data_IF_251426995857
#
_entry.id   IF_251426995857
#
_cell.length_a   1.000
_cell.length_b   1.000
_cell.length_c   1.000
_cell.angle_alpha   90.00
_cell.angle_beta   90.00
_cell.angle_gamma   90.00
#
_symmetry.space_group_name_H-M   'P 1'
#
loop_
_entity.id
_entity.type
_entity.pdbx_description
1 polymer ?
#
# COMPACT_ATOMS: atom_id res chain seq x y z
N UNK A 1 -22.62 4.70 -2.77
CA UNK A 1 -21.85 6.03 -2.76
C UNK A 1 -20.35 5.74 -3.05
N UNK A 2 -19.66 6.15 -3.55
CA UNK A 2 -18.40 5.52 -4.34
C UNK A 2 -17.14 6.07 -2.92
N UNK A 3 -16.56 4.63 -2.92
CA UNK A 3 -15.56 4.41 -1.78
C UNK A 3 -14.71 5.05 -2.91
N UNK A 4 -13.89 6.34 -2.37
CA UNK A 4 -12.62 6.75 -2.77
C UNK A 4 -11.74 6.08 -2.60
N UNK A 5 -12.01 5.51 -3.72
CA UNK A 5 -9.86 4.87 -4.15
C UNK A 5 -9.19 5.87 -3.55
N UNK A 6 -7.57 5.54 -3.09
CA UNK A 6 -6.98 6.67 -2.79
C UNK A 6 -6.23 6.96 -4.08
N UNK A 7 -6.14 8.50 -4.24
CA UNK A 7 -5.40 9.28 -5.35
C UNK A 7 -3.90 9.39 -5.84
N UNK A 8 -2.88 8.98 -4.53
CA UNK A 8 -2.01 8.88 -4.49
C UNK A 8 -1.51 8.02 -3.54
N UNK A 9 -0.50 7.38 -3.58
CA UNK A 9 0.46 6.07 -2.38
C UNK A 9 0.81 7.29 -1.57
N UNK A 10 0.93 8.06 -0.97
CA UNK A 10 0.91 8.84 0.33
C UNK A 10 -0.93 9.18 0.60
N UNK A 11 -1.71 8.69 0.17
CA UNK A 11 -2.66 9.19 0.69
C UNK A 11 -3.30 7.62 0.67
N UNK A 12 -3.21 6.49 0.04
CA UNK A 12 -2.78 5.00 0.17
C UNK A 12 -2.33 5.10 1.67
N UNK A 13 -1.44 5.04 1.86
CA UNK A 13 -0.18 5.09 3.34
C UNK A 13 -1.04 5.53 4.40
N UNK A 14 -1.23 6.61 4.23
CA UNK A 14 -1.98 7.25 5.39
C UNK A 14 -3.64 6.87 5.52
N UNK A 15 -4.21 6.39 5.11
CA UNK A 15 -5.08 5.86 4.84
C UNK A 15 -4.94 4.14 5.55
N UNK A 16 -3.88 3.58 5.17
CA UNK A 16 -3.78 2.11 6.09
C UNK A 16 -3.11 2.30 7.09
N UNK A 17 -2.38 3.38 7.95
CA UNK A 17 -2.30 3.67 9.34
C UNK A 17 -3.70 4.20 9.72
N UNK A 18 -4.63 4.78 9.47
CA UNK A 18 -5.44 5.19 9.82
C UNK A 18 -6.78 4.09 10.42
N UNK A 19 -6.49 2.99 9.64
CA UNK A 19 -7.00 1.86 9.53
C UNK A 19 -6.72 1.01 10.40
N UNK A 20 -5.35 1.19 10.31
CA UNK A 20 -4.40 0.09 11.94
C UNK A 20 -4.98 0.33 12.82
N UNK A 21 -4.94 1.63 12.82
CA UNK A 21 -4.99 2.33 14.63
C UNK A 21 -6.56 2.22 14.79
N UNK A 22 -7.19 1.96 13.98
CA UNK A 22 -8.38 1.90 14.32
C UNK A 22 -9.23 0.23 14.14
N UNK A 23 -8.60 -0.46 13.62
CA UNK A 23 -8.41 -1.82 14.29
C UNK A 23 -7.70 -2.75 15.52
N UNK A 24 -6.47 -1.67 15.88
CA UNK A 24 -6.33 -2.14 17.30
C UNK A 24 -7.26 -1.36 18.50
N UNK A 25 -7.99 -0.81 18.26
CA UNK A 25 -9.22 -0.04 19.25
C UNK A 25 -10.13 -2.01 19.63
N UNK A 26 -10.14 -2.02 20.71
CA UNK A 26 -10.96 -2.97 21.35
C UNK A 26 -12.81 -2.66 21.26
N UNK A 27 -13.29 -1.46 20.09
CA UNK A 27 -14.37 -1.52 20.22
C UNK A 27 -15.44 -1.44 18.92
N UNK A 28 -14.33 -1.94 18.06
CA UNK A 28 -14.38 -2.50 16.64
C UNK A 28 -15.21 -3.39 16.45
N UNK A 29 -16.52 -3.30 15.99
CA UNK A 29 -17.37 -4.38 15.49
C UNK A 29 -16.64 -5.54 14.84
N UNK A 30 -17.36 -6.73 14.64
CA UNK A 30 -16.67 -7.63 14.40
C UNK A 30 -16.72 -7.49 12.24
N UNK A 31 -18.09 -7.06 12.32
CA UNK A 31 -18.40 -6.97 10.34
C UNK A 31 -17.74 -5.76 10.43
N UNK A 32 -17.17 -4.46 10.69
CA UNK A 32 -16.49 -3.17 10.67
C UNK A 32 -14.98 -4.09 10.37
N UNK A 33 -14.61 -5.03 11.24
CA UNK A 33 -13.52 -5.40 11.31
C UNK A 33 -13.12 -6.08 9.96
N UNK A 34 -13.93 -7.17 9.09
CA UNK A 34 -13.73 -7.24 8.44
C UNK A 34 -14.05 -6.63 7.32
N UNK A 35 -14.69 -5.31 6.97
CA UNK A 35 -14.82 -4.46 6.05
C UNK A 35 -13.45 -3.71 6.19
N UNK A 36 -12.92 -3.80 7.30
CA UNK A 36 -11.59 -2.85 7.43
C UNK A 36 -10.16 -3.52 6.29
N UNK A 37 -10.09 -4.86 7.20
CA UNK A 37 -9.83 -5.99 6.82
C UNK A 37 -9.25 -5.92 4.96
N UNK A 38 -10.81 -5.77 4.59
CA UNK A 38 -10.86 -6.03 3.04
C UNK A 38 -10.18 -4.49 2.43
N UNK A 39 -10.31 -3.59 2.80
CA UNK A 39 -9.84 -2.70 2.61
C UNK A 39 -8.29 -2.25 3.01
N UNK A 40 -7.83 -2.78 3.69
CA UNK A 40 -6.64 -2.73 3.84
C UNK A 40 -5.90 -3.48 2.84
N UNK A 41 -6.18 -4.90 2.19
CA UNK A 41 -5.93 -5.55 1.52
C UNK A 41 -5.94 -5.07 -0.07
N UNK A 42 -6.58 -4.07 -0.28
CA UNK A 42 -7.02 -3.11 -1.58
C UNK A 42 -5.55 -1.93 -1.10
N UNK A 43 -5.58 -1.25 -0.77
CA UNK A 43 -4.45 -0.15 0.19
C UNK A 43 -3.19 -1.07 -0.42
N UNK A 44 -3.17 -2.14 0.64
CA UNK A 44 -1.79 -2.71 0.62
C UNK A 44 -1.06 -3.31 -0.69
N UNK A 45 -2.42 -3.46 -1.51
CA UNK A 45 -2.26 -3.99 -2.89
C UNK A 45 -2.11 -2.68 -3.97
N UNK A 46 -2.44 -1.45 -3.90
CA UNK A 46 -3.17 -0.28 -4.63
C UNK A 46 -0.89 0.13 -4.45
N UNK A 47 -0.33 0.13 -2.80
CA UNK A 47 0.97 0.81 -2.69
C UNK A 47 1.80 0.06 -3.21
N UNK A 48 1.58 -1.51 -2.99
CA UNK A 48 2.71 -2.02 -4.14
C UNK A 48 2.93 -2.02 -5.69
N UNK A 49 1.55 -2.41 -6.30
CA UNK A 49 1.34 -2.03 -7.41
C UNK A 49 2.36 -0.21 -7.72
N UNK A 50 2.01 0.66 -6.86
CA UNK A 50 2.86 2.23 -7.31
C UNK A 50 4.53 1.60 -6.82
N UNK A 51 4.63 0.98 -6.03
CA UNK A 51 5.94 1.01 -5.69
C UNK A 51 6.87 -0.16 -6.95
N UNK A 52 6.16 -1.22 -7.51
CA UNK A 52 6.65 -1.67 -8.90
C UNK A 52 6.30 -1.41 -9.95
N UNK A 53 5.60 -0.34 -10.25
CA UNK A 53 5.55 0.75 -11.49
C UNK A 53 7.05 1.66 -11.11
N UNK A 54 7.27 2.15 -10.01
CA UNK A 54 8.56 2.98 -9.72
C UNK A 54 9.98 2.17 -9.81
N UNK A 55 10.17 0.91 -9.35
CA UNK A 55 10.82 -0.07 -9.70
C UNK A 55 11.24 0.00 -10.93
N UNK A 56 10.27 -0.72 -11.94
CA UNK A 56 9.75 -0.68 -13.07
C UNK A 56 10.64 0.25 -14.23
N UNK A 57 10.12 1.76 -13.68
CA UNK A 57 11.02 3.08 -14.10
C UNK A 57 12.11 3.00 -14.02
N UNK A 58 12.48 2.74 -13.31
CA UNK A 58 13.93 2.73 -11.98
C UNK A 58 14.64 1.82 -12.83
N UNK A 59 14.67 0.67 -13.16
CA UNK A 59 14.89 -0.64 -14.06
C UNK A 59 15.17 -0.11 -15.70
N UNK A 60 14.34 0.73 -16.41
CA UNK A 60 14.25 0.84 -17.51
C UNK A 60 15.34 2.15 -17.96
N UNK A 61 16.04 3.10 -16.80
CA UNK A 61 16.56 3.82 -16.63
C UNK A 61 18.06 3.17 -16.21
N UNK A 62 17.93 2.04 -15.36
CA UNK A 62 19.35 1.32 -15.37
C UNK A 62 19.56 0.78 -16.55
N UNK A 63 18.99 0.54 -17.67
CA UNK A 63 19.45 0.20 -18.67
C UNK A 63 19.92 0.75 -19.79
N UNK A 64 20.43 2.32 -19.24
CA UNK A 64 21.53 3.41 -19.34
C UNK A 64 22.65 3.26 -19.05
N UNK A 65 22.86 2.42 -17.98
CA UNK A 65 24.08 2.14 -16.64
C UNK A 65 23.42 2.94 -15.35
N UNK A 66 23.39 2.35 -14.74
CA UNK A 66 23.32 2.22 -12.82
C UNK A 66 22.94 1.26 -12.28
N UNK A 67 23.30 -0.32 -11.83
CA UNK A 67 23.43 -0.80 -11.10
C UNK A 67 23.60 -0.32 -9.57
N UNK A 68 23.15 -0.50 -8.72
CA UNK A 68 22.55 -1.49 -7.58
C UNK A 68 21.45 -0.98 -6.84
N UNK A 69 20.30 -1.02 -6.92
CA UNK A 69 19.61 -1.09 -5.66
C UNK A 69 18.65 -2.60 -5.13
N UNK A 70 19.92 -2.82 -4.42
CA UNK A 70 19.67 -4.28 -3.69
C UNK A 70 18.97 -4.18 -2.63
N UNK A 71 17.44 -4.31 -3.25
CA UNK A 71 16.03 -4.64 -1.54
C UNK A 71 15.60 -5.46 -1.96
N UNK A 72 16.71 -6.79 -0.54
CA UNK A 72 16.33 -7.65 -0.14
C UNK A 72 14.87 -7.57 -0.12
N UNK A 73 13.97 -8.47 -0.19
CA UNK A 73 12.61 -8.71 0.37
C UNK A 73 12.69 -9.36 1.76
N UNK A 74 12.16 -8.65 3.10
CA UNK A 74 12.02 -9.18 4.11
C UNK A 74 11.83 -10.64 4.30
N UNK A 75 12.60 -11.65 5.04
CA UNK A 75 12.68 -12.60 5.15
C UNK A 75 11.03 -13.13 6.17
#
# INVERSE_FOLDING_TARGET
>A
MKKNAPQSFEEALSRLETLTQAMQSSEMPLEDALAAYQEGNELVRYCQTKLAEVEQKLQVLDAGELKELNLEPGK
#
